data_IF_277661263640
#
_entry.id   IF_277661263640
#
_cell.length_a   1.000
_cell.length_b   1.000
_cell.length_c   1.000
_cell.angle_alpha   90.00
_cell.angle_beta   90.00
_cell.angle_gamma   90.00
#
_symmetry.space_group_name_H-M   'P 1'
#
loop_
_entity.id
_entity.type
_entity.pdbx_description
1 polymer ?
#
# COMPACT_ATOMS: atom_id res chain seq x y z
N UNK A 1 -2.77 11.89 -7.07
CA UNK A 1 -2.33 11.40 -5.99
C UNK A 1 -3.78 11.61 -5.13
N UNK A 2 -3.74 12.79 -4.38
CA UNK A 2 -4.50 12.96 -3.21
C UNK A 2 -6.06 12.30 -3.32
N UNK A 3 -6.65 13.43 -4.77
CA UNK A 3 -8.21 12.21 -4.78
C UNK A 3 -8.22 10.76 -5.06
N UNK A 4 -7.40 10.41 -5.56
CA UNK A 4 -6.76 8.50 -5.81
C UNK A 4 -6.63 8.08 -4.29
N UNK A 5 -5.76 8.77 -3.21
CA UNK A 5 -5.94 8.43 -2.03
C UNK A 5 -6.97 8.41 -1.44
N UNK A 6 -7.44 9.54 -1.39
CA UNK A 6 -8.78 9.70 -0.91
C UNK A 6 -10.36 8.87 -1.44
N UNK A 7 -10.16 8.33 -2.32
CA UNK A 7 -11.02 7.17 -2.97
C UNK A 7 -10.31 5.39 -2.21
N UNK A 8 -8.96 5.28 -1.78
CA UNK A 8 -8.80 3.99 -1.44
C UNK A 8 -9.17 4.47 0.10
N UNK A 9 -8.99 5.23 1.10
CA UNK A 9 -9.40 5.24 1.87
C UNK A 9 -10.63 5.41 2.11
N UNK A 10 -11.52 5.91 1.81
CA UNK A 10 -12.91 5.87 1.54
C UNK A 10 -13.79 4.71 1.31
N UNK A 11 -12.96 4.23 0.44
CA UNK A 11 -13.48 2.44 -0.10
C UNK A 11 -13.27 1.51 1.56
N UNK A 12 -11.94 1.69 1.86
CA UNK A 12 -11.69 0.86 3.11
C UNK A 12 -12.38 1.03 4.05
N UNK A 13 -12.74 2.39 4.23
CA UNK A 13 -13.53 2.40 5.91
C UNK A 13 -15.33 2.20 5.73
N UNK A 14 -15.79 2.69 4.45
CA UNK A 14 -17.17 1.87 3.77
C UNK A 14 -16.86 0.33 4.54
N UNK A 15 -15.74 -0.52 4.06
CA UNK A 15 -15.75 -1.97 3.78
C UNK A 15 -15.77 -2.04 5.88
N UNK A 16 -14.86 -1.49 6.20
CA UNK A 16 -14.52 -1.71 7.48
C UNK A 16 -15.57 -1.79 8.64
N UNK A 17 -16.56 -0.34 8.52
CA UNK A 17 -17.69 -0.52 8.86
C UNK A 17 -18.90 -1.00 8.20
N UNK A 18 -18.97 -2.31 7.03
CA UNK A 18 -19.95 -2.93 6.36
C UNK A 18 -20.62 -3.75 7.38
N UNK A 19 -21.45 -4.24 7.08
CA UNK A 19 -22.35 -5.54 7.77
C UNK A 19 -22.60 -6.51 7.08
N UNK A 20 -22.64 -6.26 5.57
CA UNK A 20 -22.83 -6.93 4.67
C UNK A 20 -20.84 -7.92 4.46
N UNK A 21 -20.82 -8.97 4.31
CA UNK A 21 -19.56 -9.46 3.66
C UNK A 21 -19.30 -9.94 2.34
N UNK A 22 -20.14 -9.55 1.30
CA UNK A 22 -20.58 -10.19 0.48
C UNK A 22 -18.96 -9.14 -0.95
N UNK A 23 -18.83 -10.41 -1.08
CA UNK A 23 -17.57 -10.41 -2.15
C UNK A 23 -17.72 -9.61 -3.44
N UNK A 24 -18.84 -9.71 -3.94
CA UNK A 24 -19.31 -9.08 -4.82
C UNK A 24 -19.75 -7.36 -4.73
N UNK A 25 -19.98 -6.89 -3.92
CA UNK A 25 -20.35 -5.59 -3.17
C UNK A 25 -18.73 -4.71 -2.94
N UNK A 26 -17.99 -6.01 -2.40
CA UNK A 26 -16.61 -5.07 -2.39
C UNK A 26 -16.27 -4.98 -3.32
N UNK A 27 -16.02 -5.99 -4.51
CA UNK A 27 -15.67 -6.13 -5.97
C UNK A 27 -16.16 -4.85 -6.89
N UNK A 28 -17.21 -4.75 -6.57
CA UNK A 28 -18.12 -3.46 -7.53
C UNK A 28 -17.38 -1.94 -7.07
N UNK A 29 -17.63 -1.84 -5.29
CA UNK A 29 -16.89 -0.89 -4.64
C UNK A 29 -15.51 -0.62 -5.18
N UNK A 30 -14.29 -1.52 -5.29
CA UNK A 30 -13.35 -1.07 -5.82
C UNK A 30 -13.18 -0.98 -7.10
N UNK A 31 -14.09 -1.04 -8.12
CA UNK A 31 -13.91 -0.93 -9.27
C UNK A 31 -13.72 0.53 -9.78
N UNK A 32 -14.01 1.70 -8.95
CA UNK A 32 -13.81 3.09 -8.51
C UNK A 32 -12.81 3.01 -8.67
N UNK A 33 -11.69 2.52 -8.38
CA UNK A 33 -10.51 2.74 -8.73
C UNK A 33 -9.72 2.73 -9.96
N UNK A 34 -10.25 1.14 -10.21
CA UNK A 34 -9.93 1.06 -11.74
C UNK A 34 -10.35 2.14 -12.57
N UNK A 35 -11.66 2.77 -12.74
CA UNK A 35 -12.04 3.62 -13.40
C UNK A 35 -11.62 5.10 -13.44
N UNK A 36 -11.03 5.18 -11.77
CA UNK A 36 -10.33 6.31 -11.80
C UNK A 36 -9.17 6.60 -12.41
N UNK A 37 -8.32 5.55 -12.97
CA UNK A 37 -6.92 5.68 -13.40
C UNK A 37 -7.33 5.26 -14.94
N UNK A 38 -8.45 5.16 -15.66
CA UNK A 38 -9.24 4.80 -16.69
C UNK A 38 -9.95 6.31 -17.33
N UNK A 39 -9.07 7.09 -18.17
CA UNK A 39 -9.63 8.81 -18.11
C UNK A 39 -10.61 8.34 -19.31
N UNK A 40 -11.37 7.65 -20.09
CA UNK A 40 -12.54 7.41 -20.48
C UNK A 40 -13.53 6.19 -20.39
N UNK A 41 -13.15 5.79 -19.00
CA UNK A 41 -13.87 4.77 -18.91
C UNK A 41 -15.24 5.72 -18.08
N UNK A 42 -16.71 5.26 -18.36
CA UNK A 42 -18.14 5.15 -17.97
C UNK A 42 -18.00 5.40 -16.08
N UNK A 43 -18.88 6.22 -15.67
CA UNK A 43 -19.05 5.86 -13.97
C UNK A 43 -19.46 5.05 -14.42
N UNK A 44 -19.08 3.78 -13.06
CA UNK A 44 -20.45 2.44 -12.65
C UNK A 44 -21.00 3.20 -11.52
N UNK A 45 -22.11 1.79 -11.40
CA UNK A 45 -23.10 1.61 -9.87
C UNK A 45 -22.01 1.10 -9.00
N UNK A 46 -21.14 2.27 -7.87
CA UNK A 46 -20.25 1.11 -7.38
C UNK A 46 -21.15 0.92 -6.35
N UNK A 47 -22.44 1.44 -5.76
CA UNK A 47 -23.21 1.04 -4.46
C UNK A 47 -24.16 0.26 -5.20
N UNK A 48 -24.44 -1.15 -6.42
CA UNK A 48 -25.50 -1.48 -6.89
C UNK A 48 -25.57 -2.70 -6.35
N UNK A 49 -24.71 -3.42 -5.16
CA UNK A 49 -25.26 -4.45 -4.16
C UNK A 49 -25.46 -3.63 -2.58
N UNK A 50 -25.40 -2.63 -2.46
CA UNK A 50 -25.89 -2.00 -1.02
C UNK A 50 -27.39 -1.31 -1.08
N UNK A 51 -27.66 -1.08 -0.08
CA UNK A 51 -28.59 -0.89 0.80
C UNK A 51 -28.90 1.00 1.16
N UNK A 52 -27.28 0.92 1.39
CA UNK A 52 -27.04 2.39 1.27
C UNK A 52 -26.11 3.01 0.36
N UNK A 53 -26.93 3.65 -1.07
CA UNK A 53 -26.39 4.11 -1.93
C UNK A 53 -26.26 5.05 -2.23
N UNK A 54 -26.56 6.37 -1.14
CA UNK A 54 -26.58 7.84 -1.47
C UNK A 54 -24.96 8.39 -0.64
N UNK A 55 -24.42 8.89 -1.36
CA UNK A 55 -23.18 9.47 -0.68
C UNK A 55 -22.97 10.73 -1.69
N UNK A 56 -24.47 11.56 -1.99
CA UNK A 56 -24.52 12.31 -2.95
C UNK A 56 -23.51 12.74 -3.59
N UNK A 57 -22.79 11.25 -4.81
CA UNK A 57 -21.98 11.82 -5.70
C UNK A 57 -20.82 12.15 -5.03
N UNK A 58 -20.24 11.28 -3.83
CA UNK A 58 -19.03 12.20 -3.68
C UNK A 58 -17.55 11.10 -4.41
N UNK A 59 -18.34 9.86 -4.52
CA UNK A 59 -16.89 8.85 -4.85
C UNK A 59 -16.96 9.08 -6.32
N UNK A 60 -18.28 9.46 -7.03
CA UNK A 60 -18.13 9.99 -8.80
C UNK A 60 -17.31 10.74 -8.59
N UNK A 61 -17.25 12.48 -8.34
CA UNK A 61 -16.71 13.24 -8.19
C UNK A 61 -15.01 12.96 -8.22
N UNK A 62 -14.85 12.39 -7.02
CA UNK A 62 -13.48 11.82 -6.87
C UNK A 62 -12.61 10.52 -7.83
N UNK A 63 -13.48 10.07 -8.40
CA UNK A 63 -13.59 8.83 -10.02
C UNK A 63 -13.03 9.99 -10.88
N UNK A 64 -14.14 11.25 -11.19
CA UNK A 64 -13.94 12.23 -11.89
C UNK A 64 -12.66 12.75 -11.95
N UNK A 65 -12.40 13.50 -10.72
CA UNK A 65 -11.07 14.13 -10.96
C UNK A 65 -9.65 13.33 -10.41
N UNK A 66 -9.58 11.99 -10.42
CA UNK A 66 -8.85 11.45 -11.51
C UNK A 66 -8.60 11.37 -12.08
N UNK A 67 -9.66 10.55 -12.70
CA UNK A 67 -9.49 10.19 -14.69
C UNK A 67 -8.99 12.12 -15.52
N UNK A 68 -9.55 13.01 -14.73
CA UNK A 68 -9.02 14.75 -15.49
C UNK A 68 -7.83 14.97 -15.36
N UNK A 69 -7.30 14.62 -14.00
CA UNK A 69 -5.63 14.36 -13.65
C UNK A 69 -4.93 13.56 -14.67
N UNK A 70 -5.14 12.43 -14.62
CA UNK A 70 -4.39 11.27 -15.74
C UNK A 70 -4.34 11.35 -16.64
N UNK A 71 -5.46 11.78 -17.59
CA UNK A 71 -5.11 12.45 -18.84
C UNK A 71 -4.27 13.57 -19.38
N UNK A 72 -4.18 14.51 -18.11
CA UNK A 72 -2.85 15.42 -18.44
C UNK A 72 -1.72 14.92 -18.10
N UNK A 73 -1.61 13.76 -17.94
CA UNK A 73 -0.33 13.04 -17.76
C UNK A 73 0.34 12.71 -18.92
N UNK A 74 1.44 13.83 -19.75
CA UNK A 74 1.88 13.62 -21.02
C UNK A 74 2.77 12.17 -21.51
N UNK A 75 3.05 11.49 -20.04
CA UNK A 75 3.70 10.16 -20.33
C UNK A 75 2.54 8.80 -19.81
N UNK A 76 1.17 9.03 -19.66
CA UNK A 76 0.37 8.49 -18.40
C UNK A 76 0.16 6.99 -19.53
N UNK A 77 0.30 6.93 -21.57
CA UNK A 77 0.21 5.44 -21.44
C UNK A 77 1.35 4.68 -21.53
N UNK A 78 2.51 5.05 -21.55
CA UNK A 78 3.73 4.32 -20.61
C UNK A 78 3.50 3.52 -19.24
N UNK A 79 2.62 4.14 -18.39
CA UNK A 79 2.70 3.50 -16.99
C UNK A 79 1.18 2.91 -17.34
N UNK A 80 0.40 3.11 -17.54
CA UNK A 80 -0.82 2.40 -17.53
C UNK A 80 -1.33 0.94 -17.34
N UNK A 81 -0.70 0.32 -17.98
CA UNK A 81 -0.93 -1.41 -17.84
C UNK A 81 -0.28 -1.68 -16.30
N UNK A 82 1.27 -1.08 -15.89
CA UNK A 82 1.24 -1.35 -14.67
C UNK A 82 0.71 -0.69 -13.59
N UNK A 83 0.23 0.52 -13.89
CA UNK A 83 -0.59 1.07 -12.66
C UNK A 83 -2.08 0.07 -12.81
N UNK A 84 -3.08 -0.09 -13.65
CA UNK A 84 -3.68 -1.06 -14.17
C UNK A 84 -3.55 -2.33 -13.28
N UNK A 85 -2.70 -3.01 -13.57
CA UNK A 85 -2.16 -4.27 -12.55
C UNK A 85 -2.11 -4.48 -11.01
N UNK A 86 -1.27 -2.83 -10.42
CA UNK A 86 -0.67 -2.74 -9.17
C UNK A 86 -2.33 -2.36 -8.62
N UNK A 87 -3.38 -1.68 -9.37
CA UNK A 87 -4.57 -1.27 -8.58
C UNK A 87 -5.39 -2.41 -8.86
N UNK A 88 -5.47 -3.54 -9.79
CA UNK A 88 -6.11 -4.50 -9.48
C UNK A 88 -6.06 -5.04 -8.61
N UNK A 89 -4.96 -5.60 -8.33
CA UNK A 89 -4.05 -6.03 -7.03
C UNK A 89 -4.75 -5.84 -5.46
N UNK A 90 -4.51 -4.22 -5.94
CA UNK A 90 -4.58 -3.70 -4.91
C UNK A 90 -6.52 -3.83 -4.00
N UNK A 91 -6.89 -3.92 -5.22
CA UNK A 91 -8.71 -4.33 -5.25
C UNK A 91 -8.68 -5.98 -4.80
N UNK A 92 -7.82 -6.79 -5.56
CA UNK A 92 -8.49 -7.92 -4.91
C UNK A 92 -8.17 -8.19 -3.40
N UNK A 93 -6.73 -7.22 -3.03
CA UNK A 93 -6.07 -7.51 -1.81
C UNK A 93 -7.99 -6.95 -0.98
N UNK A 94 -8.18 -6.02 -1.01
CA UNK A 94 -9.25 -5.07 -0.37
C UNK A 94 -10.24 -6.65 -0.09
N UNK A 95 -10.60 -7.08 -1.50
CA UNK A 95 -12.09 -7.36 -1.45
C UNK A 95 -11.71 -8.60 -0.67
N UNK A 96 -10.06 -9.66 -0.40
CA UNK A 96 -10.11 -10.78 0.39
C UNK A 96 -10.35 -10.50 1.75
N UNK A 97 -9.32 -9.33 2.15
CA UNK A 97 -9.45 -8.62 3.56
C UNK A 97 -10.27 -8.88 4.36
N UNK A 98 -11.52 -7.99 3.69
CA UNK A 98 -12.84 -8.26 4.17
C UNK A 98 -13.92 -9.03 4.07
N UNK A 99 -13.35 -10.11 3.58
CA UNK A 99 -14.05 -11.43 3.80
C UNK A 99 -14.19 -12.00 5.04
N UNK A 100 -15.55 -13.14 5.36
CA UNK A 100 -15.64 -13.88 6.48
C UNK A 100 -14.27 -14.18 7.05
N UNK A 101 -13.92 -14.52 8.11
CA UNK A 101 -12.62 -14.71 8.90
C UNK A 101 -12.95 -16.04 8.24
N UNK A 102 -13.37 -17.19 8.28
CA UNK A 102 -13.72 -18.22 8.22
C UNK A 102 -12.92 -18.80 6.54
N UNK A 103 -12.88 -17.73 5.58
CA UNK A 103 -12.83 -17.98 4.59
C UNK A 103 -11.63 -17.07 4.02
N UNK A 104 -11.08 -15.91 4.16
CA UNK A 104 -10.45 -14.93 4.10
C UNK A 104 -8.86 -15.51 3.54
N UNK A 105 -8.43 -16.24 4.49
CA UNK A 105 -7.00 -16.61 4.34
C UNK A 105 -7.14 -17.81 3.36
N UNK A 106 -7.71 -18.73 3.01
CA UNK A 106 -7.90 -19.80 2.13
C UNK A 106 -7.99 -18.68 0.87
N UNK A 107 -8.69 -18.00 0.89
CA UNK A 107 -8.85 -17.20 -0.75
C UNK A 107 -7.46 -16.19 -0.63
N UNK A 108 -7.10 -15.71 0.14
CA UNK A 108 -5.36 -14.98 0.28
C UNK A 108 -4.72 -15.83 -0.19
N UNK A 109 -4.52 -16.97 0.74
CA UNK A 109 -3.53 -17.98 -0.05
C UNK A 109 -3.70 -18.82 -1.90
N UNK A 110 -4.82 -18.81 -1.99
CA UNK A 110 -5.52 -19.26 -3.70
C UNK A 110 -4.62 -17.87 -4.61
N UNK A 111 -5.26 -17.01 -3.86
CA UNK A 111 -4.66 -15.73 -4.69
C UNK A 111 -3.08 -15.31 -4.91
N UNK A 112 -2.36 -15.50 -3.54
CA UNK A 112 -0.80 -16.24 -3.81
C UNK A 112 -0.36 -16.68 -4.36
N UNK A 113 -0.89 -17.76 -4.93
CA UNK A 113 -0.57 -19.00 -5.55
C UNK A 113 -0.28 -18.50 -6.81
N UNK A 114 -1.56 -18.07 -7.63
CA UNK A 114 -1.77 -17.39 -8.52
C UNK A 114 -0.26 -16.38 -9.06
N UNK A 115 -0.25 -16.03 -8.02
CA UNK A 115 0.53 -14.38 -8.47
C UNK A 115 1.94 -14.38 -7.73
N UNK A 116 2.58 -15.34 -6.83
CA UNK A 116 3.76 -15.58 -6.65
C UNK A 116 5.17 -15.49 -7.07
N UNK A 117 4.51 -15.87 -8.20
CA UNK A 117 5.43 -14.71 -8.99
C UNK A 117 5.89 -13.65 -9.56
N UNK A 118 5.22 -12.88 -9.18
CA UNK A 118 5.48 -10.98 -8.97
C UNK A 118 6.45 -10.60 -7.98
N UNK A 119 6.67 -11.99 -6.41
CA UNK A 119 7.24 -11.24 -5.81
C UNK A 119 8.13 -11.88 -5.21
N UNK A 120 9.21 -12.95 -6.10
CA UNK A 120 9.87 -14.36 -5.87
C UNK A 120 10.69 -13.96 -4.67
N UNK A 121 10.69 -14.66 -3.63
CA UNK A 121 11.50 -14.63 -2.31
C UNK A 121 10.24 -13.79 -1.26
N UNK A 122 9.34 -13.39 -1.51
CA UNK A 122 8.67 -12.67 -0.47
C UNK A 122 7.49 -13.80 -0.29
N UNK A 123 7.20 -13.67 1.06
CA UNK A 123 5.97 -14.62 1.86
C UNK A 123 4.74 -14.15 1.56
N UNK A 124 3.88 -15.27 1.45
CA UNK A 124 2.24 -14.49 1.16
C UNK A 124 1.90 -13.20 2.00
N UNK A 125 1.86 -13.20 3.01
CA UNK A 125 1.28 -11.99 3.76
C UNK A 125 2.26 -10.77 3.39
N UNK A 126 3.81 -11.01 3.05
CA UNK A 126 4.63 -9.91 2.52
C UNK A 126 3.98 -9.50 1.13
N UNK A 127 3.84 -10.26 0.19
CA UNK A 127 3.25 -10.09 -1.41
C UNK A 127 1.60 -9.36 -0.85
N UNK A 128 0.63 -9.71 -0.06
CA UNK A 128 -0.33 -9.06 0.60
C UNK A 128 -0.10 -8.27 0.85
N UNK A 129 0.27 -7.64 1.72
CA UNK A 129 1.22 -6.40 2.06
C UNK A 129 1.47 -5.24 0.99
N UNK A 130 2.43 -5.87 0.34
CA UNK A 130 3.24 -5.26 -1.15
C UNK A 130 1.42 -4.36 -1.66
N UNK A 131 0.89 -5.23 -2.22
CA UNK A 131 -0.65 -4.97 -2.72
C UNK A 131 -1.26 -3.67 -2.12
N UNK A 132 -1.53 -3.84 -1.33
CA UNK A 132 -1.93 -2.62 0.03
C UNK A 132 -1.45 -1.69 -0.51
N UNK A 133 -0.25 -1.40 -0.79
CA UNK A 133 0.54 -0.25 -1.31
C UNK A 133 0.37 0.60 -2.06
N UNK A 134 -0.16 1.50 -1.91
CA UNK A 134 -0.65 3.10 -3.25
C UNK A 134 0.57 3.57 -3.59
N UNK A 135 2.03 3.57 -2.77
CA UNK A 135 2.84 3.90 -3.35
C UNK A 135 3.67 3.53 -4.78
N UNK A 136 3.62 2.61 -4.95
CA UNK A 136 4.08 2.41 -6.23
C UNK A 136 3.37 2.77 -7.40
N UNK A 137 1.89 2.88 -7.27
CA UNK A 137 1.39 4.01 -8.52
C UNK A 137 1.38 5.50 -8.12
N UNK A 138 1.46 5.72 -7.18
CA UNK A 138 1.90 7.43 -7.21
C UNK A 138 3.08 7.59 -7.52
N UNK A 139 4.39 6.44 -7.26
CA UNK A 139 5.50 7.21 -7.91
C UNK A 139 6.01 6.52 -9.60
N UNK A 140 5.09 6.24 -9.98
CA UNK A 140 4.21 6.05 -11.38
C UNK A 140 3.62 7.12 -11.99
N UNK A 141 3.03 7.78 -11.38
CA UNK A 141 2.14 8.83 -11.61
C UNK A 141 2.94 10.09 -11.60
N UNK A 142 4.04 10.71 -11.06
CA UNK A 142 4.82 11.22 -10.69
C UNK A 142 6.18 11.38 -11.37
N UNK A 143 6.12 9.94 -12.32
CA UNK A 143 6.75 9.86 -13.28
C UNK A 143 6.40 9.87 -14.89
N UNK A 144 4.96 10.07 -14.94
CA UNK A 144 4.21 10.08 -16.29
C UNK A 144 3.94 11.66 -16.03
N UNK A 145 4.23 12.11 -15.30
CA UNK A 145 4.38 14.04 -15.65
C UNK A 145 5.88 14.43 -16.34
N UNK A 146 6.42 13.28 -16.37
CA UNK A 146 7.78 14.01 -17.51
C UNK A 146 7.53 13.28 -18.79
N UNK A 147 7.64 14.34 -19.77
CA UNK A 147 7.13 13.98 -21.00
C UNK A 147 8.36 13.13 -21.89
N UNK A 148 10.11 13.31 -21.35
CA UNK A 148 10.93 12.22 -21.81
C UNK A 148 10.74 11.11 -20.83
N UNK A 149 9.71 10.53 -20.05
CA UNK A 149 10.12 9.31 -19.91
C UNK A 149 9.89 7.96 -20.56
N UNK A 150 11.12 7.35 -20.49
CA UNK A 150 11.18 6.19 -21.58
C UNK A 150 10.61 5.23 -20.34
N UNK A 151 10.78 3.60 -21.57
CA UNK A 151 9.84 2.37 -20.82
C UNK A 151 10.76 1.67 -19.90
N UNK A 152 12.15 1.99 -20.10
CA UNK A 152 13.05 0.91 -19.07
C UNK A 152 13.20 2.45 -17.57
N UNK A 153 12.54 2.95 -17.80
CA UNK A 153 12.81 3.96 -16.65
C UNK A 153 11.52 3.41 -15.95
N UNK A 154 10.40 3.22 -16.50
CA UNK A 154 8.91 2.48 -15.86
C UNK A 154 9.35 1.28 -15.69
N UNK A 155 9.60 0.28 -16.01
CA UNK A 155 10.06 -0.95 -15.45
C UNK A 155 11.39 -1.20 -14.29
N UNK A 156 12.25 -0.02 -14.15
CA UNK A 156 13.23 0.11 -13.08
C UNK A 156 12.52 0.86 -12.08
N UNK A 157 11.18 1.56 -12.33
CA UNK A 157 10.49 2.02 -10.89
C UNK A 157 9.74 0.63 -10.39
N UNK A 158 8.98 0.00 -11.53
CA UNK A 158 7.99 -0.89 -11.24
C UNK A 158 9.11 -1.58 -10.35
N UNK A 159 9.79 -2.44 -10.95
CA UNK A 159 10.98 -3.46 -9.91
C UNK A 159 11.40 -2.93 -8.56
N UNK A 160 11.37 -1.83 -8.17
CA UNK A 160 12.16 -1.43 -7.31
C UNK A 160 11.18 -1.11 -6.37
N UNK A 161 9.82 -0.40 -7.05
CA UNK A 161 8.95 -0.24 -5.53
C UNK A 161 8.02 -1.45 -5.28
N UNK A 162 7.79 -2.17 -5.97
CA UNK A 162 6.63 -3.61 -6.31
C UNK A 162 7.98 -4.97 -6.28
N UNK A 163 8.09 -5.76 -5.40
CA UNK A 163 7.53 -5.96 -3.89
C UNK A 163 8.12 -4.78 -2.82
N UNK A 164 9.35 -5.07 -2.57
CA UNK A 164 9.98 -4.53 -1.71
C UNK A 164 9.44 -2.97 -0.60
N UNK A 165 9.20 -1.97 -1.37
CA UNK A 165 9.20 -0.52 -1.39
C UNK A 165 8.00 -0.43 -0.48
N UNK A 166 6.75 -1.23 -1.11
CA UNK A 166 5.13 -1.39 -1.03
C UNK A 166 5.41 -2.26 -0.02
N UNK A 167 6.12 -3.01 0.25
CA UNK A 167 6.18 -4.19 1.74
C UNK A 167 6.26 -3.61 2.63
N UNK A 168 7.47 -3.05 2.59
CA UNK A 168 7.49 -2.43 3.63
C UNK A 168 6.91 -1.17 4.08
N UNK A 169 6.23 -0.44 3.31
CA UNK A 169 5.33 0.73 3.80
C UNK A 169 4.31 -0.01 4.35
N UNK A 170 3.56 -1.04 3.91
CA UNK A 170 2.34 -1.67 4.67
C UNK A 170 2.67 -2.87 6.17
N UNK A 171 3.76 -3.49 5.67
CA UNK A 171 3.94 -4.19 6.99
C UNK A 171 4.85 -3.28 8.35
N UNK A 172 5.00 -1.93 7.73
CA UNK A 172 5.30 -0.90 9.00
C UNK A 172 4.42 -0.42 9.75
N UNK A 173 2.92 -0.37 8.54
CA UNK A 173 1.94 0.02 9.42
C UNK A 173 1.46 -1.31 10.71
N UNK A 174 1.17 -2.05 9.84
CA UNK A 174 0.97 -3.44 10.71
C UNK A 174 1.66 -3.62 11.81
N UNK A 175 2.86 -3.28 11.97
CA UNK A 175 3.40 -3.35 12.72
C UNK A 175 3.68 -2.73 14.04
N UNK A 176 3.15 -1.61 13.72
CA UNK A 176 2.89 -0.25 14.47
C UNK A 176 1.16 -0.82 15.47
N UNK A 177 0.57 -1.49 14.47
CA UNK A 177 -0.77 -1.40 14.64
C UNK A 177 -1.45 -2.72 15.47
N UNK A 178 -0.37 -3.59 15.67
CA UNK A 178 -0.72 -5.44 16.12
C UNK A 178 -1.52 -5.59 16.98
N UNK A 179 -1.67 -4.55 18.21
CA UNK A 179 -2.13 -4.19 19.11
C UNK A 179 -3.59 -4.29 18.87
N UNK A 180 -3.86 -2.91 18.40
CA UNK A 180 -5.39 -2.35 17.96
C UNK A 180 -5.77 -3.33 17.09
N UNK A 181 -5.19 -4.03 16.15
CA UNK A 181 -5.99 -4.89 14.96
C UNK A 181 -6.10 -6.18 15.67
N UNK A 182 -5.33 -6.36 17.00
CA UNK A 182 -5.75 -8.09 18.02
C UNK A 182 -6.98 -7.58 18.74
N UNK A 183 -7.14 -6.67 19.33
CA UNK A 183 -8.52 -6.22 19.46
C UNK A 183 -9.24 -6.21 19.46
N UNK A 184 -9.37 -5.69 18.12
CA UNK A 184 -10.40 -5.46 16.85
C UNK A 184 -10.93 -6.55 16.22
N UNK A 185 -10.44 -7.55 16.28
CA UNK A 185 -10.04 -8.78 15.52
C UNK A 185 -9.83 -8.34 14.07
N UNK A 186 -9.04 -7.29 13.83
CA UNK A 186 -8.49 -6.98 12.48
C UNK A 186 -7.98 -7.92 11.86
N UNK A 187 -7.55 -8.08 10.67
CA UNK A 187 -6.49 -8.83 9.88
C UNK A 187 -5.58 -7.93 10.26
N UNK A 188 -3.90 -8.57 10.53
CA UNK A 188 -2.63 -8.26 10.82
C UNK A 188 -1.39 -8.61 9.98
N UNK A 189 -1.06 -8.47 8.86
CA UNK A 189 0.03 -9.13 8.16
C UNK A 189 1.36 -9.50 9.13
N UNK A 190 2.06 -9.19 9.92
CA UNK A 190 2.48 -9.38 10.67
C UNK A 190 2.42 -10.12 11.84
N UNK A 191 1.11 -10.70 12.40
CA UNK A 191 0.83 -11.95 12.60
C UNK A 191 0.72 -13.34 12.33
N UNK A 192 0.99 -13.16 11.20
CA UNK A 192 1.48 -14.62 10.36
C UNK A 192 2.77 -14.78 10.18
N UNK A 193 3.66 -13.99 11.32
CA UNK A 193 5.42 -14.74 11.03
C UNK A 193 5.05 -15.89 12.04
N UNK A 194 5.99 -17.12 12.35
CA UNK A 194 6.18 -18.00 13.20
C UNK A 194 6.34 -17.21 14.65
N UNK A 195 7.40 -16.52 14.76
CA UNK A 195 7.66 -15.77 15.97
C UNK A 195 7.98 -14.27 15.83
N UNK A 196 8.61 -13.52 16.88
CA UNK A 196 9.26 -12.29 16.75
C UNK A 196 10.67 -12.09 16.20
N UNK A 197 11.45 -13.38 16.05
CA UNK A 197 12.54 -13.22 15.97
C UNK A 197 12.33 -13.55 13.95
N UNK A 198 11.42 -14.13 13.69
CA UNK A 198 11.07 -14.22 12.00
C UNK A 198 10.50 -13.09 11.55
N UNK A 199 9.34 -12.41 12.28
CA UNK A 199 9.31 -11.01 12.08
C UNK A 199 10.45 -9.92 11.76
N UNK A 200 10.99 -9.65 13.07
CA UNK A 200 12.53 -8.89 12.88
C UNK A 200 13.41 -9.42 11.81
N UNK A 201 13.46 -10.00 11.68
CA UNK A 201 14.82 -10.76 10.66
C UNK A 201 13.76 -10.33 9.09
N UNK A 202 12.66 -10.98 9.01
CA UNK A 202 11.80 -10.61 8.03
C UNK A 202 12.23 -8.95 7.64
N UNK A 203 11.54 -8.33 8.24
CA UNK A 203 11.36 -6.84 8.31
C UNK A 203 13.04 -5.99 7.71
N UNK A 204 14.20 -6.48 8.49
CA UNK A 204 15.42 -6.09 8.21
C UNK A 204 15.61 -6.58 6.62
N UNK A 205 15.41 -7.73 6.16
CA UNK A 205 15.85 -8.32 5.03
C UNK A 205 14.77 -7.14 4.25
N UNK A 206 13.46 -6.63 4.15
CA UNK A 206 12.35 -6.13 3.18
C UNK A 206 13.18 -4.72 3.40
N UNK A 207 13.91 -4.08 4.31
CA UNK A 207 14.54 -3.00 4.67
C UNK A 207 15.81 -2.86 3.59
N UNK A 208 16.37 -3.79 3.95
CA UNK A 208 17.75 -4.20 2.57
C UNK A 208 17.70 -4.20 1.22
N UNK A 209 16.53 -4.80 1.00
CA UNK A 209 15.98 -5.15 -0.48
C UNK A 209 15.28 -3.67 -0.71
N UNK A 210 14.46 -2.85 -0.10
CA UNK A 210 14.04 -1.54 -0.48
C UNK A 210 15.24 -0.77 -0.31
N UNK A 211 16.11 -1.01 0.00
CA UNK A 211 17.70 0.17 0.21
C UNK A 211 17.97 -0.02 -0.97
N UNK A 212 18.04 -1.21 -1.62
CA UNK A 212 18.86 -2.00 -2.39
C UNK A 212 18.55 -1.05 -4.05
N UNK A 213 16.78 -1.77 -3.85
CA UNK A 213 15.40 -1.20 -5.13
C UNK A 213 15.90 0.53 -5.18
N UNK A 214 15.93 0.99 -4.11
CA UNK A 214 15.83 2.26 -4.12
C UNK A 214 16.87 3.20 -4.86
N UNK A 215 18.52 2.66 -4.70
CA UNK A 215 20.16 3.00 -4.94
C UNK A 215 20.18 3.07 -6.28
N UNK A 216 19.24 1.91 -7.36
CA UNK A 216 19.68 1.50 -8.94
C UNK A 216 18.54 2.69 -9.72
N UNK A 217 17.33 3.63 -8.98
CA UNK A 217 16.93 5.04 -9.39
C UNK A 217 17.35 5.75 -10.11
N UNK A 218 16.56 6.52 -10.85
CA UNK A 218 17.04 8.00 -11.46
C UNK A 218 16.60 8.64 -10.23
N UNK A 219 17.63 9.68 -9.90
CA UNK A 219 17.66 10.13 -8.29
C UNK A 219 17.36 9.54 -6.85
N UNK A 220 18.17 8.41 -7.02
CA UNK A 220 18.49 7.46 -5.78
C UNK A 220 18.04 8.18 -4.29
N UNK A 221 18.41 9.50 -4.47
CA UNK A 221 18.82 10.30 -3.14
C UNK A 221 17.14 10.40 -3.10
N UNK A 222 16.37 10.82 -3.54
CA UNK A 222 15.00 10.76 -3.30
C UNK A 222 14.20 9.66 -3.06
N UNK A 223 14.64 8.46 -3.87
CA UNK A 223 14.25 7.07 -3.40
C UNK A 223 14.64 6.66 -2.13
N UNK A 224 15.88 6.91 -1.85
CA UNK A 224 16.12 6.53 -0.37
C UNK A 224 15.40 7.57 0.37
N UNK A 225 15.59 8.55 0.45
CA UNK A 225 14.40 9.47 1.04
C UNK A 225 13.19 8.79 1.71
N UNK A 226 12.48 8.50 1.24
CA UNK A 226 11.11 7.68 1.15
C UNK A 226 11.32 6.12 2.46
N UNK A 227 12.39 5.90 1.83
CA UNK A 227 12.44 4.25 2.10
C UNK A 227 12.45 5.04 3.67
N UNK A 228 13.77 6.06 3.78
CA UNK A 228 14.11 6.11 5.14
C UNK A 228 13.08 7.19 5.73
N UNK A 229 12.45 7.52 5.10
CA UNK A 229 11.55 8.40 5.70
C UNK A 229 10.28 7.68 6.52
N UNK A 230 10.06 6.22 5.33
CA UNK A 230 8.63 5.67 6.21
C UNK A 230 9.28 4.79 7.64
N UNK A 231 10.46 4.48 7.47
CA UNK A 231 10.89 3.72 8.83
C UNK A 231 11.59 4.32 9.47
N UNK A 232 11.16 5.92 9.82
CA UNK A 232 11.12 7.05 10.28
C UNK A 232 10.20 7.37 11.14
N UNK A 233 9.20 7.71 9.96
CA UNK A 233 7.74 8.07 9.91
C UNK A 233 6.42 6.55 11.30
N UNK A 234 6.83 5.28 10.98
CA UNK A 234 6.22 5.01 11.29
C UNK A 234 6.69 4.41 12.66
N UNK A 235 8.12 4.28 12.99
CA UNK A 235 8.87 3.92 13.88
C UNK A 235 8.98 5.08 14.77
N UNK A 236 8.57 6.53 14.98
CA UNK A 236 8.48 7.44 15.76
C UNK A 236 7.00 7.74 16.64
N UNK A 237 6.22 6.48 15.95
CA UNK A 237 4.56 6.65 16.84
C UNK A 237 4.51 6.26 17.99
N UNK A 238 3.62 7.19 18.82
CA UNK A 238 3.22 7.26 19.99
C UNK A 238 2.89 5.25 20.28
N UNK A 239 2.73 4.82 19.65
CA UNK A 239 1.99 3.40 19.83
C UNK A 239 3.06 2.35 19.90
N UNK A 240 4.27 2.54 19.16
CA UNK A 240 5.05 2.05 19.31
C UNK A 240 5.53 1.84 20.50
N UNK A 241 5.83 2.93 21.87
CA UNK A 241 6.31 2.77 22.91
C UNK A 241 5.38 2.00 24.31
N UNK A 242 4.38 1.77 23.17
CA UNK A 242 3.53 0.38 24.08
C UNK A 242 3.19 -0.80 23.71
N UNK A 243 4.17 -1.67 23.26
CA UNK A 243 4.31 -2.55 22.69
C UNK A 243 5.89 -2.94 22.52
N UNK A 244 6.07 -4.08 23.97
CA UNK A 244 7.23 -4.51 23.98
C UNK A 244 8.11 -4.99 22.35
N UNK A 245 7.20 -6.05 21.20
CA UNK A 245 7.42 -6.72 20.44
C UNK A 245 8.28 -5.33 19.58
N UNK A 246 6.84 -4.34 19.57
CA UNK A 246 7.30 -3.37 17.96
C UNK A 246 8.84 -2.35 18.71
N UNK A 247 8.82 -2.61 19.91
CA UNK A 247 10.39 -1.65 20.59
C UNK A 247 11.10 -2.44 20.38
N UNK A 248 11.43 -3.51 20.74
CA UNK A 248 12.39 -4.59 20.11
C UNK A 248 12.71 -4.32 18.63
N UNK A 249 11.82 -4.79 17.58
CA UNK A 249 11.78 -4.70 16.14
C UNK A 249 12.39 -3.01 15.49
N UNK A 250 11.88 -2.06 16.61
CA UNK A 250 12.25 -0.02 15.85
C UNK A 250 13.65 -0.37 16.46
N UNK A 251 14.34 -0.55 17.58
CA UNK A 251 15.46 -0.80 18.01
C UNK A 251 16.79 -1.31 17.02
N UNK A 252 15.89 -2.69 16.70
CA UNK A 252 16.90 -3.69 15.71
C UNK A 252 16.68 -2.65 14.24
N UNK A 253 15.57 -2.46 13.74
CA UNK A 253 15.75 -1.56 12.05
C UNK A 253 16.33 -0.35 12.07
N UNK A 254 16.71 0.34 13.40
CA UNK A 254 16.76 1.70 13.96
C UNK A 254 18.78 1.85 13.55
N UNK A 255 19.43 0.67 14.65
CA UNK A 255 20.38 0.20 14.40
C UNK A 255 21.29 0.95 13.50
N UNK A 256 20.94 0.12 12.06
CA UNK A 256 21.39 0.12 11.02
C UNK A 256 20.88 1.60 10.15
N UNK A 257 20.68 2.41 10.93
CA UNK A 257 19.78 3.63 9.96
C UNK A 257 20.92 4.59 9.99
N UNK A 258 21.17 5.51 8.57
CA UNK A 258 21.58 6.35 7.69
C UNK A 258 20.94 7.45 9.02
N UNK A 259 22.31 8.57 9.01
CA UNK A 259 21.85 9.87 9.73
C UNK A 259 20.79 10.76 9.26
N UNK A 260 20.27 10.25 8.04
CA UNK A 260 18.98 10.78 7.35
C UNK A 260 17.41 9.60 7.79
N UNK A 261 17.14 8.79 8.64
CA UNK A 261 16.72 8.56 9.48
C UNK A 261 16.76 8.71 10.73
N UNK A 262 17.29 9.39 11.44
CA UNK A 262 17.28 10.01 12.72
C UNK A 262 17.33 11.26 12.90
N UNK A 263 17.70 12.07 11.24
CA UNK A 263 16.58 13.28 11.34
C UNK A 263 15.53 13.46 11.18
N UNK A 264 15.01 12.93 10.12
CA UNK A 264 12.96 12.47 10.15
C UNK A 264 12.52 11.89 11.22
N UNK A 265 13.04 10.90 12.16
CA UNK A 265 12.66 10.20 13.00
C UNK A 265 12.50 11.68 14.42
N UNK A 266 13.60 12.36 14.59
CA UNK A 266 13.33 13.04 15.01
C UNK A 266 12.34 14.20 14.80
N UNK A 267 11.90 15.24 13.28
CA UNK A 267 11.21 15.80 13.30
C UNK A 267 9.80 15.07 13.17
N UNK A 268 9.82 13.85 12.71
CA UNK A 268 8.62 13.36 13.24
C UNK A 268 8.00 13.45 14.59
N UNK A 269 8.94 12.96 15.64
CA UNK A 269 8.44 13.17 16.77
C UNK A 269 8.59 14.48 17.46
N UNK A 270 8.89 15.66 16.96
CA UNK A 270 8.65 17.05 17.27
C UNK A 270 7.28 17.12 16.85
N UNK A 271 7.10 16.78 15.63
CA UNK A 271 5.60 17.71 14.98
C UNK A 271 4.31 17.03 15.32
N UNK A 272 4.31 15.45 16.34
CA UNK A 272 3.70 14.75 16.67
C UNK A 272 3.29 14.99 18.16
N UNK A 273 4.39 15.89 18.59
CA UNK A 273 4.24 16.56 20.63
C UNK A 273 3.83 17.87 20.34
N UNK A 274 3.49 18.53 19.35
CA UNK A 274 3.39 20.30 18.90
C UNK A 274 1.66 20.13 18.64
#
# INVERSE_FOLDING_TARGET
>A
IVAFQTISDYLDNLCDRSTSLDERDFRELHGAMLDAITPEAPLGDYYRHRNDRDDNGYLHRLVRTCQSCVLMLPSYGLVRERVREWVGLYGDLQVYKHLHRDVREERLHAWWNEHRHKAPGYRWNEFAAATGSTLGVFMLFCAAADPRLQPDEVESIAGSYFPSICALHILLDYLIDQEEDRRGGDLNFCSYYEDERTLIDRLEAIVRDARRAASVLKHPRFHRMIVEGLVALYLSDPKVKKQDTVVRAARQLMRASPLSRLFFWVNSVVIRNT
#
